data_IF_676944984638
#
_entry.id   IF_676944984638
#
_cell.length_a   1.000
_cell.length_b   1.000
_cell.length_c   1.000
_cell.angle_alpha   90.00
_cell.angle_beta   90.00
_cell.angle_gamma   90.00
#
_symmetry.space_group_name_H-M   'P 1'
#
loop_
_entity.id
_entity.type
_entity.pdbx_description
1 polymer ?
#
# COMPACT_ATOMS: atom_id res chain seq x y z
N UNK A 1 -21.57 4.98 10.68
CA UNK A 1 -21.38 4.94 12.59
C UNK A 1 -19.76 5.87 12.39
N UNK A 2 -20.25 7.09 13.07
CA UNK A 2 -18.33 7.56 12.90
C UNK A 2 -17.98 6.82 14.23
N UNK A 3 -16.66 6.10 13.30
CA UNK A 3 -15.65 5.29 14.18
C UNK A 3 -15.55 6.48 15.35
N UNK A 4 -15.52 6.00 16.52
CA UNK A 4 -15.38 7.40 17.57
C UNK A 4 -13.86 7.47 17.75
N UNK A 5 -13.49 8.57 17.22
CA UNK A 5 -11.96 9.26 17.69
C UNK A 5 -11.18 9.08 19.31
N UNK A 6 -12.86 9.02 19.95
CA UNK A 6 -12.46 9.18 21.47
C UNK A 6 -12.20 7.25 21.83
N UNK A 7 -12.42 6.49 21.09
CA UNK A 7 -12.11 5.27 21.03
C UNK A 7 -10.97 4.82 20.79
N UNK A 8 -10.79 5.40 19.80
CA UNK A 8 -9.19 5.33 19.28
C UNK A 8 -8.18 5.81 19.98
N UNK A 9 -8.05 7.07 20.50
CA UNK A 9 -7.75 7.65 21.68
C UNK A 9 -7.26 6.92 22.63
N UNK A 10 -8.26 6.06 23.44
CA UNK A 10 -8.55 4.82 24.24
C UNK A 10 -7.46 3.89 24.23
N UNK A 11 -7.48 3.38 23.18
CA UNK A 11 -6.39 2.65 22.78
C UNK A 11 -5.33 3.06 22.50
N UNK A 12 -4.92 3.98 21.88
CA UNK A 12 -3.62 4.25 21.87
C UNK A 12 -2.48 4.83 23.68
N UNK A 13 -3.62 5.15 24.41
CA UNK A 13 -3.48 5.52 26.08
C UNK A 13 -3.27 3.72 26.87
N UNK A 14 -3.68 2.88 26.20
CA UNK A 14 -3.39 1.41 27.11
C UNK A 14 -2.22 1.15 26.36
N UNK A 15 -1.53 1.28 25.12
CA UNK A 15 -0.19 1.01 24.56
C UNK A 15 1.08 0.94 25.56
N UNK A 16 1.97 -0.09 25.21
CA UNK A 16 3.16 0.01 25.71
C UNK A 16 4.03 1.34 25.31
N UNK A 17 5.02 1.84 25.97
CA UNK A 17 6.08 2.86 25.14
C UNK A 17 6.53 1.90 23.83
N UNK A 18 6.76 0.71 24.10
CA UNK A 18 7.30 0.15 22.79
C UNK A 18 6.70 -0.06 21.55
N UNK A 19 5.12 0.21 21.61
CA UNK A 19 4.22 -0.22 20.77
C UNK A 19 3.73 0.88 20.23
N UNK A 20 4.10 2.21 20.46
CA UNK A 20 3.69 3.33 20.13
C UNK A 20 4.23 3.99 18.81
N UNK A 21 5.52 3.53 18.52
CA UNK A 21 6.09 4.07 17.14
C UNK A 21 5.20 2.83 16.31
N UNK A 22 4.82 1.77 16.35
CA UNK A 22 3.95 0.95 15.36
C UNK A 22 2.99 1.54 15.51
N UNK A 23 1.91 1.89 16.18
CA UNK A 23 0.79 2.38 16.03
C UNK A 23 0.46 4.12 14.99
N UNK A 24 1.81 4.82 15.54
CA UNK A 24 2.19 6.14 14.65
C UNK A 24 2.01 5.66 13.06
N UNK A 25 2.96 4.82 13.32
CA UNK A 25 3.42 4.29 11.40
C UNK A 25 2.44 3.74 10.53
N UNK A 26 1.22 2.88 11.45
CA UNK A 26 0.07 2.01 11.20
C UNK A 26 -0.98 3.11 10.65
N UNK A 27 -0.96 4.73 11.78
CA UNK A 27 -2.00 5.51 11.59
C UNK A 27 -1.20 6.44 10.67
N UNK A 28 -0.23 6.88 9.93
CA UNK A 28 0.57 7.53 9.16
C UNK A 28 0.15 7.10 7.95
N UNK A 29 -0.40 5.51 7.26
CA UNK A 29 -0.33 5.12 6.78
C UNK A 29 -1.88 5.00 5.90
N UNK A 30 -2.30 4.73 7.18
CA UNK A 30 -4.10 5.37 6.93
C UNK A 30 -4.47 6.56 6.12
N UNK A 31 -3.56 7.68 6.58
CA UNK A 31 -3.67 8.94 6.27
C UNK A 31 -2.58 9.37 4.72
N UNK A 32 -1.66 8.76 4.25
CA UNK A 32 -1.27 8.42 3.23
C UNK A 32 -2.23 8.55 2.13
N UNK A 33 -2.16 9.42 1.21
CA UNK A 33 -3.04 9.31 -0.03
C UNK A 33 -2.39 8.29 -1.07
N UNK A 34 -1.60 8.35 -0.96
CA UNK A 34 -0.89 7.07 -2.33
C UNK A 34 -1.24 6.07 -1.34
N UNK A 35 -0.71 5.11 0.12
CA UNK A 35 -1.05 4.20 0.47
C UNK A 35 -2.76 3.76 0.28
N UNK A 36 -3.12 5.15 0.74
CA UNK A 36 -4.75 4.81 0.94
C UNK A 36 -5.99 4.29 -0.59
N UNK A 37 -4.91 5.21 -1.80
CA UNK A 37 -5.18 4.73 -2.97
C UNK A 37 -5.01 3.32 -3.47
N UNK A 38 -3.52 2.96 -2.92
CA UNK A 38 -3.14 1.36 -3.46
C UNK A 38 -3.98 0.45 -2.28
N UNK A 39 -4.13 0.65 -1.51
CA UNK A 39 -5.18 -0.28 -0.59
C UNK A 39 -6.76 -0.01 -0.76
N UNK A 40 -7.12 0.69 -1.39
CA UNK A 40 -8.70 0.60 -1.68
C UNK A 40 -8.58 0.43 -3.23
N UNK A 41 -7.31 0.02 -4.36
CA UNK A 41 -7.62 0.11 -5.31
C UNK A 41 -8.64 -1.43 -6.13
N UNK A 42 -8.97 -1.63 -6.51
CA UNK A 42 -9.43 -2.81 -6.82
C UNK A 42 -8.28 -3.67 -7.86
N UNK A 43 -8.87 -4.98 -7.45
CA UNK A 43 -7.83 -6.39 -8.18
C UNK A 43 -8.19 -5.75 -9.41
N UNK A 44 -6.79 -5.75 -10.29
CA UNK A 44 -7.25 -5.48 -11.84
C UNK A 44 -7.06 -6.89 -12.39
N UNK A 45 -8.42 -7.28 -12.80
CA UNK A 45 -8.91 -8.25 -13.22
C UNK A 45 -9.21 -8.18 -14.95
N UNK A 46 -8.32 -7.00 -15.41
CA UNK A 46 -8.47 -6.99 -16.75
C UNK A 46 -7.67 -8.46 -17.66
N UNK A 47 -8.08 -8.98 -18.49
CA UNK A 47 -7.26 -9.74 -19.45
C UNK A 47 -6.44 -9.47 -19.98
N UNK A 48 -4.84 -10.02 -19.92
CA UNK A 48 -3.62 -9.57 -20.94
C UNK A 48 -4.13 -9.45 -21.72
N UNK A 49 -3.54 -7.83 -22.70
CA UNK A 49 -3.82 -8.05 -23.97
C UNK A 49 -2.46 -8.34 -24.80
N UNK A 50 -2.62 -8.33 -26.16
CA UNK A 50 -1.06 -8.22 -26.90
C UNK A 50 0.08 -7.48 -27.03
N UNK A 51 -0.60 -6.03 -26.69
CA UNK A 51 0.16 -4.78 -26.54
C UNK A 51 0.72 -4.93 -25.01
N UNK A 52 0.37 -5.51 -24.11
CA UNK A 52 0.50 -5.57 -22.68
C UNK A 52 2.03 -7.00 -23.16
N UNK A 53 1.24 -8.26 -23.53
CA UNK A 53 2.79 -8.84 -23.91
C UNK A 53 3.65 -8.81 -24.78
N UNK A 54 3.94 -7.57 -25.28
CA UNK A 54 4.50 -7.16 -26.39
C UNK A 54 5.37 -6.05 -25.61
N UNK A 55 5.21 -5.69 -24.28
CA UNK A 55 5.57 -4.94 -23.78
C UNK A 55 6.16 -5.21 -22.38
N UNK A 56 5.77 -6.50 -21.78
CA UNK A 56 6.56 -7.50 -21.27
C UNK A 56 8.08 -8.23 -21.86
N UNK A 57 7.71 -8.04 -23.10
CA UNK A 57 8.45 -9.19 -23.93
C UNK A 57 9.96 -8.05 -24.10
N UNK A 58 9.75 -6.67 -24.57
CA UNK A 58 10.53 -5.21 -24.35
C UNK A 58 11.01 -5.43 -22.87
N UNK A 59 10.59 -5.28 -22.07
CA UNK A 59 10.69 -4.94 -20.02
C UNK A 59 11.73 -6.03 -20.32
N UNK A 60 11.52 -7.40 -20.24
CA UNK A 60 12.49 -8.85 -20.11
C UNK A 60 13.91 -8.23 -21.39
N UNK A 61 13.81 -7.91 -22.52
CA UNK A 61 14.59 -8.10 -23.08
C UNK A 61 15.66 -6.70 -22.67
N UNK A 62 15.13 -5.77 -22.48
CA UNK A 62 15.91 -4.73 -21.98
C UNK A 62 16.55 -4.76 -20.58
N UNK A 63 15.98 -5.73 -19.40
CA UNK A 63 16.00 -6.18 -18.64
C UNK A 63 17.60 -6.86 -18.29
N UNK A 64 17.67 -8.21 -19.38
CA UNK A 64 18.73 -8.94 -19.96
C UNK A 64 19.93 -8.08 -20.17
N UNK A 65 19.74 -7.02 -20.92
CA UNK A 65 20.68 -5.95 -21.66
C UNK A 65 21.42 -4.64 -20.65
N UNK A 66 20.30 -4.59 -19.59
CA UNK A 66 21.26 -3.76 -18.47
C UNK A 66 20.90 -4.29 -16.49
N UNK A 67 21.45 -5.63 -16.48
CA UNK A 67 21.39 -6.02 -15.57
C UNK A 67 23.00 -6.23 -15.24
N UNK A 68 23.33 -5.31 -13.98
CA UNK A 68 24.66 -5.35 -13.62
C UNK A 68 25.21 -7.05 -13.05
#
# INVERSE_FOLDING_TARGET
>A
MAADKQHAHKLIEQLSPSQIPAAIGMLERLLDPVERAIANAPVDDKPLTAADEAALVEAREWSKRNKA
#
